data_IF_850436507053
#
_entry.id   IF_850436507053
#
_cell.length_a   1.000
_cell.length_b   1.000
_cell.length_c   1.000
_cell.angle_alpha   90.00
_cell.angle_beta   90.00
_cell.angle_gamma   90.00
#
_symmetry.space_group_name_H-M   'P 1'
#
loop_
_entity.id
_entity.type
_entity.pdbx_description
1 polymer ?
#
# COMPACT_ATOMS: atom_id res chain seq x y z
N UNK A 1 29.20 24.19 32.44
CA UNK A 1 29.16 22.97 31.46
C UNK A 1 27.97 23.12 31.11
N UNK A 2 27.63 23.12 30.20
CA UNK A 2 26.21 23.31 29.38
C UNK A 2 26.00 22.28 28.32
N UNK A 3 25.31 21.18 28.30
CA UNK A 3 24.60 20.48 27.52
C UNK A 3 23.75 20.95 26.58
N UNK A 4 24.13 20.84 24.91
CA UNK A 4 23.35 21.20 24.12
C UNK A 4 22.72 20.07 23.54
N UNK A 5 21.77 20.03 22.74
CA UNK A 5 20.84 19.19 22.15
C UNK A 5 21.03 19.49 20.63
N UNK A 6 22.34 18.97 20.03
CA UNK A 6 22.59 19.96 18.62
C UNK A 6 21.41 18.53 17.37
N UNK A 7 20.92 17.97 17.62
CA UNK A 7 20.05 17.08 16.51
C UNK A 7 19.39 16.17 16.99
N UNK A 8 18.35 15.56 16.26
CA UNK A 8 17.34 14.99 16.41
C UNK A 8 16.07 15.34 16.39
N UNK A 9 14.96 14.82 15.92
CA UNK A 9 13.41 15.21 15.75
C UNK A 9 12.66 14.14 15.26
N UNK A 10 11.84 13.33 15.83
CA UNK A 10 10.78 12.19 15.99
C UNK A 10 10.42 12.37 14.16
N UNK A 11 9.90 11.57 13.55
CA UNK A 11 9.21 11.29 12.52
C UNK A 11 8.04 10.70 12.81
N UNK A 12 6.78 11.55 12.62
CA UNK A 12 5.38 10.86 12.93
C UNK A 12 4.61 10.14 11.65
N UNK A 13 4.45 9.40 11.06
CA UNK A 13 3.49 9.37 10.01
C UNK A 13 2.21 8.66 10.57
N UNK A 14 1.72 8.83 9.60
CA UNK A 14 0.16 8.60 9.91
C UNK A 14 -0.15 7.30 8.73
N UNK A 15 -0.47 6.02 9.34
CA UNK A 15 -0.88 5.54 8.14
C UNK A 15 -2.35 5.55 8.25
N UNK A 16 -2.75 5.97 7.46
CA UNK A 16 -4.11 6.24 6.93
C UNK A 16 -5.35 4.75 6.09
N UNK A 17 -6.47 4.26 7.71
CA UNK A 17 -7.15 3.28 6.42
C UNK A 17 -8.64 4.55 6.33
N UNK A 18 -8.74 4.54 5.01
CA UNK A 18 -9.87 5.17 4.37
C UNK A 18 -11.17 4.60 4.35
N UNK A 19 -11.55 3.50 4.92
CA UNK A 19 -12.92 2.62 5.21
C UNK A 19 -12.88 2.18 6.70
N UNK A 20 -13.86 2.39 6.85
CA UNK A 20 -13.82 2.32 8.16
C UNK A 20 -14.14 1.18 8.92
N UNK A 21 -13.50 0.30 8.65
CA UNK A 21 -13.35 -1.06 9.35
C UNK A 21 -11.94 -0.90 10.18
N UNK A 22 -12.42 -1.04 11.68
CA UNK A 22 -11.31 -0.69 12.48
C UNK A 22 -10.31 -2.43 12.19
N UNK A 23 -11.14 -3.52 12.38
CA UNK A 23 -10.65 -4.67 11.87
C UNK A 23 -9.05 -4.31 10.79
N UNK A 24 -9.75 -4.08 9.64
CA UNK A 24 -8.80 -3.80 9.00
C UNK A 24 -7.86 -2.89 9.17
N UNK A 25 -8.08 -1.89 9.67
CA UNK A 25 -7.06 -0.98 10.62
C UNK A 25 -6.20 -2.09 11.49
N UNK A 26 -6.78 -2.62 12.41
CA UNK A 26 -5.97 -3.41 13.39
C UNK A 26 -4.88 -4.84 12.59
N UNK A 27 -5.72 -5.44 11.34
CA UNK A 27 -4.39 -6.22 10.70
C UNK A 27 -3.62 -5.94 10.02
N UNK A 28 -3.76 -4.22 10.03
CA UNK A 28 -1.92 -3.66 9.59
C UNK A 28 -1.42 -3.06 10.44
N UNK A 29 -1.99 -3.39 11.98
CA UNK A 29 -0.15 -3.33 13.57
C UNK A 29 0.40 -4.06 13.19
N UNK A 30 -0.06 -5.37 12.92
CA UNK A 30 0.98 -6.74 13.13
C UNK A 30 1.89 -6.74 11.80
N UNK A 31 1.42 -6.03 10.15
CA UNK A 31 2.84 -5.61 9.71
C UNK A 31 3.26 -4.81 9.83
N UNK A 32 2.98 -3.82 10.94
CA UNK A 32 3.84 -2.49 11.02
C UNK A 32 4.98 -3.01 12.28
N UNK A 33 4.26 -3.71 13.00
CA UNK A 33 5.12 -4.12 14.32
C UNK A 33 6.14 -4.36 13.52
N UNK A 34 6.32 -5.39 12.67
CA UNK A 34 7.30 -6.29 11.74
C UNK A 34 8.12 -5.82 10.71
N UNK A 35 8.37 -4.01 10.68
CA UNK A 35 8.74 -3.37 9.87
C UNK A 35 10.39 -3.02 11.09
N UNK A 36 11.49 -3.33 10.42
CA UNK A 36 12.68 -3.38 11.53
C UNK A 36 13.03 -1.25 11.44
N UNK A 37 11.98 -0.33 11.71
CA UNK A 37 11.87 1.30 11.55
C UNK A 37 12.99 1.32 12.77
N UNK A 38 13.73 2.53 12.85
CA UNK A 38 14.50 3.69 13.66
C UNK A 38 13.45 4.03 14.81
N UNK A 39 13.95 3.77 15.59
CA UNK A 39 13.36 4.29 17.47
C UNK A 39 12.54 5.76 17.38
N UNK A 40 13.37 6.32 16.39
CA UNK A 40 12.65 7.69 15.93
C UNK A 40 11.87 7.60 14.98
N UNK A 41 11.03 7.09 14.59
CA UNK A 41 10.34 6.73 14.01
C UNK A 41 9.08 6.44 14.34
N UNK A 42 7.98 7.19 14.37
CA UNK A 42 6.47 6.88 14.97
C UNK A 42 5.31 6.59 14.12
N UNK A 43 5.23 5.30 14.78
CA UNK A 43 3.60 5.14 13.18
C UNK A 43 2.15 5.35 14.02
N UNK A 44 1.58 6.21 13.49
CA UNK A 44 -0.01 5.69 13.82
C UNK A 44 -1.03 5.77 12.79
N UNK A 45 -1.66 5.21 13.48
CA UNK A 45 -2.94 4.81 12.61
C UNK A 45 -4.18 5.48 12.49
N UNK A 46 -4.46 5.46 11.33
CA UNK A 46 -6.42 6.07 11.17
C UNK A 46 -6.72 5.50 11.04
N UNK A 47 -8.29 5.89 10.91
CA UNK A 47 -9.85 4.86 10.60
C UNK A 47 -10.65 5.70 10.27
N UNK A 48 -11.25 5.46 9.21
CA UNK A 48 -11.95 6.90 8.66
C UNK A 48 -13.57 6.35 9.49
N UNK A 49 -14.44 7.68 9.40
CA UNK A 49 -15.57 7.57 10.41
C UNK A 49 -16.84 6.84 9.99
N UNK A 50 -17.63 6.45 10.67
CA UNK A 50 -18.55 5.03 10.53
C UNK A 50 -19.53 5.61 8.93
N UNK A 51 -19.82 7.18 8.50
CA UNK A 51 -20.10 7.25 7.24
C UNK A 51 -19.11 6.99 6.06
N UNK A 52 -18.25 6.10 6.00
CA UNK A 52 -17.07 6.22 5.00
C UNK A 52 -17.56 4.50 4.63
N UNK A 53 -17.56 3.93 3.34
CA UNK A 53 -17.98 2.44 3.32
C UNK A 53 -17.21 1.32 4.26
N UNK A 54 -17.29 0.52 4.67
CA UNK A 54 -16.79 -0.53 6.00
C UNK A 54 -15.76 -1.15 4.63
N UNK A 55 -15.90 -1.26 3.28
CA UNK A 55 -14.98 -1.91 2.76
C UNK A 55 -14.94 -0.75 1.16
N UNK A 56 -13.76 -1.08 0.83
CA UNK A 56 -13.82 -0.02 -0.62
C UNK A 56 -13.30 -1.33 -1.73
N UNK A 57 -14.67 -1.39 -2.81
CA UNK A 57 -14.67 -2.39 -3.68
C UNK A 57 -14.52 -1.96 -5.03
N UNK A 58 -14.86 -0.49 -5.14
CA UNK A 58 -15.70 0.27 -6.51
C UNK A 58 -14.72 1.87 -6.48
N UNK A 59 -14.80 2.60 -7.68
CA UNK A 59 -14.76 3.75 -7.95
C UNK A 59 -15.51 4.80 -7.12
N UNK A 60 -17.13 4.46 -6.69
CA UNK A 60 -18.21 4.96 -5.90
C UNK A 60 -17.65 5.03 -4.44
N UNK A 61 -17.11 3.75 -4.22
CA UNK A 61 -16.68 3.49 -2.87
C UNK A 61 -15.21 4.54 -2.44
N UNK A 62 -14.37 4.56 -3.73
CA UNK A 62 -13.49 5.51 -3.05
C UNK A 62 -13.42 7.20 -2.99
N UNK A 63 -14.92 7.69 -3.80
CA UNK A 63 -15.06 8.89 -3.43
C UNK A 63 -16.01 9.20 -2.75
N UNK A 64 -16.73 8.00 -2.26
CA UNK A 64 -17.60 8.39 -1.02
C UNK A 64 -16.48 8.11 0.42
N UNK A 65 -15.87 7.27 -0.21
CA UNK A 65 -14.08 7.31 1.41
C UNK A 65 -13.41 8.70 1.39
N UNK A 66 -13.47 9.39 0.13
CA UNK A 66 -12.24 10.33 -0.13
C UNK A 66 -13.06 11.74 0.58
N UNK A 67 -14.37 11.49 0.06
CA UNK A 67 -15.53 12.74 0.87
C UNK A 67 -15.28 12.72 2.55
N UNK A 68 -15.72 11.24 3.20
CA UNK A 68 -15.59 10.94 4.38
C UNK A 68 -14.64 11.47 5.22
N UNK A 69 -13.50 10.76 4.81
CA UNK A 69 -11.56 11.49 5.21
C UNK A 69 -11.49 12.66 5.39
N UNK A 70 -11.92 13.64 4.11
CA UNK A 70 -11.66 14.85 4.12
C UNK A 70 -12.54 15.65 5.06
N UNK A 71 -13.94 15.67 5.27
CA UNK A 71 -15.11 15.84 5.94
C UNK A 71 -14.27 15.93 7.47
N UNK A 72 -14.26 14.48 7.50
CA UNK A 72 -13.98 14.20 8.70
C UNK A 72 -12.43 14.92 9.71
N UNK A 73 -11.18 14.93 8.73
CA UNK A 73 -10.26 15.76 9.32
C UNK A 73 -10.31 17.03 9.25
N UNK A 74 -11.05 17.50 8.20
CA UNK A 74 -11.18 18.88 8.69
C UNK A 74 -11.95 19.05 9.58
N UNK A 75 -13.13 18.47 10.06
CA UNK A 75 -13.85 18.58 11.16
C UNK A 75 -12.95 18.59 12.65
N UNK A 76 -12.11 17.49 12.73
CA UNK A 76 -11.60 17.23 14.35
C UNK A 76 -10.35 17.71 13.90
N UNK A 77 -9.23 17.93 12.81
CA UNK A 77 -8.01 18.91 12.84
C UNK A 77 -8.15 19.82 11.90
N UNK A 78 -8.80 21.09 12.65
CA UNK A 78 -9.20 22.05 11.58
C UNK A 78 -7.55 23.13 11.80
N UNK A 79 -6.60 22.77 12.25
CA UNK A 79 -5.11 23.45 12.10
C UNK A 79 -4.62 22.42 11.30
N UNK A 80 -5.37 21.21 10.34
CA UNK A 80 -4.25 20.25 9.71
C UNK A 80 -3.85 19.52 10.41
N UNK A 81 -3.51 18.52 10.17
CA UNK A 81 -2.93 16.93 10.53
C UNK A 81 -1.30 17.52 10.82
N UNK A 82 -0.88 17.33 12.38
CA UNK A 82 0.23 17.60 13.06
C UNK A 82 1.21 16.00 12.74
N UNK A 83 1.62 15.73 11.12
CA UNK A 83 2.66 14.33 10.63
C UNK A 83 3.24 14.79 9.97
N UNK A 84 4.52 14.45 9.81
CA UNK A 84 5.32 14.54 8.98
C UNK A 84 5.02 14.27 7.59
N UNK A 85 4.47 12.84 7.27
CA UNK A 85 3.63 12.05 6.16
C UNK A 85 2.28 11.43 6.77
N UNK A 86 2.02 11.21 5.57
CA UNK A 86 0.93 10.28 5.36
C UNK A 86 0.67 9.13 4.54
N UNK A 87 0.58 7.65 4.81
CA UNK A 87 0.38 6.46 4.03
C UNK A 87 -1.29 6.05 3.56
N UNK A 88 -2.09 6.31 2.56
CA UNK A 88 -2.89 6.07 1.98
C UNK A 88 -2.85 4.64 2.40
N UNK A 89 -3.41 3.94 3.20
CA UNK A 89 -3.20 2.39 3.28
C UNK A 89 -4.97 1.56 2.25
N UNK A 90 -5.12 1.95 1.08
CA UNK A 90 -5.97 1.74 0.07
C UNK A 90 -5.18 1.12 -1.11
N UNK A 91 -5.32 -0.25 -1.44
CA UNK A 91 -4.62 -0.43 -2.89
C UNK A 91 -5.33 -0.05 -4.08
N UNK A 92 -5.07 1.16 -4.23
CA UNK A 92 -6.28 1.58 -5.65
C UNK A 92 -5.31 2.52 -6.03
N UNK A 93 -5.94 3.41 -7.19
CA UNK A 93 -5.56 5.04 -7.62
C UNK A 93 -6.56 5.75 -6.70
N UNK A 94 -5.97 5.88 -5.30
CA UNK A 94 -6.96 6.51 -4.62
C UNK A 94 -7.25 7.97 -4.80
N UNK A 95 -8.31 8.68 -5.49
CA UNK A 95 -8.31 10.34 -5.37
C UNK A 95 -7.89 10.50 -3.57
N UNK A 96 -8.04 10.75 -2.72
CA UNK A 96 -7.12 11.02 -1.34
C UNK A 96 -5.71 11.28 -1.02
N UNK A 97 -5.01 10.20 -2.36
CA UNK A 97 -3.50 10.51 -2.13
C UNK A 97 -3.26 12.20 -2.68
N UNK A 98 -3.96 12.18 -3.91
CA UNK A 98 -3.44 13.73 -4.84
C UNK A 98 -4.14 14.58 -4.29
N UNK A 99 -5.60 14.37 -3.27
CA UNK A 99 -6.21 15.45 -2.92
C UNK A 99 -5.70 15.74 -1.38
N UNK A 100 -4.71 15.24 -0.68
CA UNK A 100 -3.98 15.52 0.37
C UNK A 100 -2.44 15.74 -0.37
N UNK A 101 -2.21 15.55 -1.24
CA UNK A 101 -0.94 16.34 -1.84
C UNK A 101 -0.98 17.70 -2.27
N UNK A 102 -1.92 18.06 -2.83
CA UNK A 102 -2.37 19.42 -3.48
C UNK A 102 -2.91 20.52 -2.19
N UNK A 103 -2.94 20.04 -1.04
CA UNK A 103 -3.72 20.77 -0.20
C UNK A 103 -2.55 21.37 1.67
N UNK A 104 -2.21 22.17 1.41
CA UNK A 104 -1.61 22.74 2.44
C UNK A 104 -1.94 22.42 3.99
N UNK A 105 -3.08 22.08 3.99
CA UNK A 105 -3.68 21.44 5.35
C UNK A 105 -2.87 19.99 5.76
N UNK A 106 -2.56 19.20 5.09
CA UNK A 106 -2.47 18.06 5.30
C UNK A 106 -0.51 18.12 5.16
N UNK A 107 0.33 16.91 5.64
CA UNK A 107 1.47 16.72 5.24
C UNK A 107 2.21 16.91 4.01
N UNK A 108 3.40 17.40 3.57
CA UNK A 108 4.26 17.86 2.53
C UNK A 108 4.25 16.15 1.68
N UNK A 109 4.36 15.21 2.77
CA UNK A 109 4.35 13.66 1.64
C UNK A 109 3.42 12.94 2.49
N UNK A 110 3.29 12.43 1.19
CA UNK A 110 1.69 11.98 1.31
C UNK A 110 1.84 11.16 0.10
N UNK A 111 1.80 9.45 0.17
CA UNK A 111 2.14 8.62 -0.44
C UNK A 111 0.68 7.52 -0.34
N UNK A 112 0.41 6.69 -1.31
CA UNK A 112 -0.25 5.70 -1.43
C UNK A 112 0.28 4.29 -1.65
N UNK A 113 -0.32 2.96 -0.80
CA UNK A 113 0.16 1.92 -1.00
C UNK A 113 0.39 1.35 -2.45
N UNK A 114 -0.30 1.79 -3.26
CA UNK A 114 -0.59 1.40 -4.66
C UNK A 114 0.83 1.69 -5.15
N UNK A 115 0.89 3.20 -5.21
CA UNK A 115 2.39 3.87 -5.96
C UNK A 115 3.59 3.30 -5.44
N UNK A 116 3.67 3.16 -3.86
CA UNK A 116 4.89 2.75 -3.33
C UNK A 116 5.23 1.02 -3.60
N UNK A 117 4.36 0.32 -3.88
CA UNK A 117 4.23 -1.12 -4.55
C UNK A 117 4.85 -0.91 -5.78
N UNK A 118 4.33 0.29 -6.64
CA UNK A 118 4.41 -0.06 -7.75
C UNK A 118 6.61 0.53 -8.29
N UNK A 119 6.39 1.53 -7.47
CA UNK A 119 8.01 1.65 -6.80
C UNK A 119 9.00 0.38 -6.45
N UNK A 120 8.41 -0.20 -5.55
CA UNK A 120 9.30 -0.61 -4.76
C UNK A 120 9.63 -2.12 -5.67
N UNK A 121 8.68 -2.67 -6.53
CA UNK A 121 8.85 -3.36 -7.68
C UNK A 121 9.70 -3.14 -8.63
N UNK A 122 9.54 -2.08 -9.48
CA UNK A 122 10.53 -1.63 -10.53
C UNK A 122 11.86 -1.35 -9.73
N UNK A 123 12.13 -1.09 -8.79
CA UNK A 123 13.41 -1.42 -7.68
C UNK A 123 14.10 -2.56 -7.59
N UNK A 124 13.45 -3.71 -7.52
CA UNK A 124 13.63 -5.14 -7.02
C UNK A 124 14.00 -5.77 -8.48
N UNK A 125 13.37 -5.48 -9.85
CA UNK A 125 13.65 -6.15 -11.36
C UNK A 125 14.88 -6.37 -11.43
N UNK A 126 15.31 -7.31 -12.27
CA UNK A 126 16.43 -7.74 -13.28
C UNK A 126 16.13 -6.72 -14.46
N UNK A 127 17.10 -6.62 -15.51
CA UNK A 127 16.44 -6.59 -17.00
C UNK A 127 15.27 -6.77 -17.51
N UNK A 128 15.41 -8.18 -17.64
CA UNK A 128 13.70 -9.31 -18.25
C UNK A 128 13.08 -9.72 -17.17
N UNK A 129 13.21 -8.93 -16.23
CA UNK A 129 12.11 -9.38 -15.36
C UNK A 129 10.97 -8.41 -15.07
N UNK A 130 9.48 -9.49 -15.31
CA UNK A 130 8.46 -8.84 -14.61
C UNK A 130 7.72 -8.76 -13.40
N UNK A 131 6.93 -7.60 -13.02
CA UNK A 131 6.05 -7.75 -12.07
C UNK A 131 4.80 -7.76 -12.37
N UNK A 132 3.94 -7.96 -11.27
CA UNK A 132 2.01 -8.26 -11.24
C UNK A 132 1.69 -7.94 -10.02
N UNK A 133 0.23 -7.68 -10.46
CA UNK A 133 -0.29 -7.37 -8.68
C UNK A 133 -1.81 -8.32 -8.55
N UNK A 134 -1.53 -8.99 -7.44
CA UNK A 134 -3.11 -10.09 -7.03
C UNK A 134 -3.71 -9.23 -6.35
N UNK A 135 -5.32 -9.23 -6.61
CA UNK A 135 -5.63 -8.20 -5.72
C UNK A 135 -7.13 -9.30 -5.42
N UNK A 136 -8.17 -7.97 -5.13
CA UNK A 136 -9.47 -8.81 -4.66
C UNK A 136 -10.50 -8.88 -5.89
N UNK A 137 -11.54 -8.03 -5.85
CA UNK A 137 -12.40 -8.09 -6.97
C UNK A 137 -12.57 -8.01 -8.26
N UNK A 138 -13.07 -8.70 -9.17
CA UNK A 138 -12.99 -7.91 -10.99
C UNK A 138 -12.77 -6.48 -11.27
N UNK A 139 -13.39 -6.09 -10.49
CA UNK A 139 -13.01 -4.90 -10.74
C UNK A 139 -11.75 -3.94 -10.98
N UNK A 140 -11.32 -4.30 -9.73
CA UNK A 140 -9.34 -4.09 -9.83
C UNK A 140 -8.44 -4.16 -10.53
N UNK A 141 -9.28 -5.09 -11.76
CA UNK A 141 -8.18 -5.70 -12.79
C UNK A 141 -8.05 -4.63 -13.79
N UNK A 142 -9.43 -4.08 -14.08
CA UNK A 142 -8.73 -2.77 -15.22
C UNK A 142 -8.32 -1.32 -14.51
N UNK A 143 -9.33 -1.17 -13.33
CA UNK A 143 -8.59 -0.23 -12.45
C UNK A 143 -7.19 0.16 -12.23
N UNK A 144 -6.55 -0.88 -11.60
CA UNK A 144 -5.16 -1.15 -11.36
C UNK A 144 -4.44 -1.14 -12.56
N UNK A 145 -4.52 -1.63 -13.70
CA UNK A 145 -3.80 -1.82 -14.42
C UNK A 145 -3.67 -0.25 -15.45
N UNK A 146 -4.64 0.26 -15.34
CA UNK A 146 -5.01 1.85 -15.64
C UNK A 146 -4.05 2.58 -15.21
N UNK A 147 -4.28 2.27 -13.58
CA UNK A 147 -3.65 3.18 -13.08
C UNK A 147 -2.05 3.08 -12.89
N UNK A 148 -1.15 1.69 -13.29
CA UNK A 148 -0.07 1.56 -13.17
C UNK A 148 0.42 2.13 -14.88
N UNK A 149 -0.08 2.16 -15.36
CA UNK A 149 0.01 3.28 -17.04
C UNK A 149 0.43 4.67 -16.91
N UNK A 150 -0.71 5.15 -16.44
CA UNK A 150 -0.74 6.57 -15.77
C UNK A 150 0.00 6.81 -14.89
N UNK A 151 0.20 6.41 -13.53
CA UNK A 151 1.72 6.79 -12.70
C UNK A 151 3.01 6.47 -13.31
N UNK A 152 3.23 5.50 -14.35
CA UNK A 152 4.59 5.24 -15.31
C UNK A 152 4.75 6.34 -16.44
N UNK A 153 3.54 7.39 -16.51
CA UNK A 153 3.60 7.98 -17.96
C UNK A 153 3.50 7.43 -19.13
N UNK A 154 3.78 5.74 -19.24
CA UNK A 154 3.86 4.93 -20.38
C UNK A 154 2.71 4.68 -21.16
N UNK A 155 2.80 5.22 -22.40
CA UNK A 155 1.97 5.42 -23.68
C UNK A 155 1.70 4.26 -23.94
N UNK A 156 2.58 3.11 -23.71
CA UNK A 156 2.31 1.36 -24.80
C UNK A 156 2.37 0.77 -23.58
N UNK A 157 2.27 -0.72 -23.85
CA UNK A 157 1.97 -1.64 -22.61
C UNK A 157 3.63 -1.53 -22.51
N UNK A 158 3.23 -1.27 -20.64
CA UNK A 158 4.86 -1.14 -20.10
C UNK A 158 5.14 -3.14 -20.21
N UNK A 159 6.68 -3.32 -21.23
CA UNK A 159 7.39 -4.35 -21.06
C UNK A 159 7.70 -5.16 -19.53
N UNK A 160 7.23 -4.56 -18.36
CA UNK A 160 8.14 -5.13 -17.02
C UNK A 160 6.16 -4.83 -16.28
N UNK A 161 5.51 -4.83 -16.65
CA UNK A 161 4.25 -4.99 -16.46
C UNK A 161 3.72 -6.38 -16.44
N UNK A 162 3.17 -7.27 -16.05
CA UNK A 162 2.87 -8.83 -16.47
C UNK A 162 1.47 -8.52 -16.11
N UNK A 163 1.22 -7.57 -15.56
CA UNK A 163 -0.85 -7.52 -15.36
C UNK A 163 -1.34 -7.65 -13.83
N UNK A 164 -2.13 -7.75 -13.66
CA UNK A 164 -3.30 -7.51 -12.54
C UNK A 164 -3.87 -9.55 -12.49
N UNK A 165 -4.24 -9.77 -11.78
CA UNK A 165 -4.82 -11.27 -11.31
C UNK A 165 -5.83 -11.01 -10.26
N UNK A 166 -7.26 -11.03 -9.92
CA UNK A 166 -8.48 -10.98 -8.88
C UNK A 166 -8.46 -12.46 -8.48
N UNK A 167 -8.44 -12.22 -7.35
CA UNK A 167 -9.23 -13.58 -6.33
C UNK A 167 -10.63 -13.43 -6.32
N UNK A 168 -11.65 -12.55 -7.21
CA UNK A 168 -12.88 -12.28 -7.18
C UNK A 168 -13.26 -12.72 -5.79
N UNK A 169 -12.67 -12.16 -4.60
CA UNK A 169 -13.40 -12.13 -3.40
C UNK A 169 -13.57 -10.31 -3.09
N UNK A 170 -14.07 -9.99 -2.44
CA UNK A 170 -14.02 -8.49 -1.73
C UNK A 170 -12.89 -8.15 -0.81
N UNK A 171 -12.79 -6.79 -0.30
CA UNK A 171 -11.42 -6.80 0.19
C UNK A 171 -11.90 -7.05 1.80
N UNK A 172 -13.54 -6.71 2.53
CA UNK A 172 -13.64 -7.93 3.90
C UNK A 172 -13.64 -8.58 3.85
N UNK A 173 -13.45 -10.10 2.64
CA UNK A 173 -13.83 -11.35 2.90
C UNK A 173 -12.62 -11.61 3.61
N UNK A 174 -11.49 -11.12 3.31
CA UNK A 174 -10.11 -11.26 3.67
C UNK A 174 -9.67 -11.31 5.46
N UNK A 175 -11.00 -10.56 5.78
CA UNK A 175 -10.84 -10.31 7.98
C UNK A 175 -12.06 -10.92 7.86
N UNK A 176 -13.51 -10.64 7.11
CA UNK A 176 -14.73 -12.00 8.04
C UNK A 176 -15.28 -12.12 6.55
N UNK A 177 -15.90 -12.92 7.23
CA UNK A 177 -17.30 -13.58 6.03
C UNK A 177 -16.90 -14.64 5.36
N UNK A 178 -15.36 -15.51 5.07
CA UNK A 178 -15.47 -16.52 4.24
C UNK A 178 -14.20 -17.10 4.84
N UNK A 179 -14.34 -18.63 4.82
CA UNK A 179 -13.61 -19.45 5.75
C UNK A 179 -11.88 -19.31 4.80
N UNK A 180 -11.20 -19.42 5.93
CA UNK A 180 -9.80 -18.75 5.52
C UNK A 180 -9.02 -19.80 4.37
N UNK A 181 -9.38 -20.94 4.15
CA UNK A 181 -9.48 -22.14 3.39
C UNK A 181 -9.63 -21.46 2.19
N UNK A 182 -11.15 -20.74 1.80
CA UNK A 182 -11.23 -20.29 0.36
C UNK A 182 -10.58 -19.20 0.12
N UNK A 183 -10.06 -18.18 1.10
CA UNK A 183 -9.04 -17.08 0.70
C UNK A 183 -8.03 -17.60 0.29
N UNK A 184 -7.48 -18.86 0.56
CA UNK A 184 -6.06 -19.29 0.54
C UNK A 184 -6.41 -19.73 -0.80
N UNK A 185 -7.33 -20.40 -1.21
CA UNK A 185 -7.07 -21.17 -2.62
C UNK A 185 -7.87 -20.40 -3.31
N UNK A 186 -8.24 -19.16 -3.18
CA UNK A 186 -8.79 -17.86 -4.57
C UNK A 186 -7.00 -17.17 -4.58
N UNK A 187 -6.48 -16.51 -3.29
CA UNK A 187 -5.09 -16.45 -3.72
C UNK A 187 -4.07 -17.11 -4.41
N UNK A 188 -4.14 -18.51 -3.95
CA UNK A 188 -3.19 -19.30 -4.77
C UNK A 188 -3.22 -19.41 -6.32
N UNK A 189 -4.66 -19.64 -6.67
CA UNK A 189 -5.54 -19.36 -8.43
C UNK A 189 -4.77 -18.57 -8.62
N UNK A 190 -5.15 -16.90 -8.27
CA UNK A 190 -5.11 -16.17 -8.70
C UNK A 190 -3.28 -15.78 -8.93
N UNK A 191 -2.34 -16.29 -7.93
CA UNK A 191 -1.32 -16.31 -8.05
C UNK A 191 -0.70 -16.98 -9.18
N UNK A 192 -0.71 -18.33 -9.26
CA UNK A 192 -0.81 -18.93 -10.37
C UNK A 192 -0.65 -18.85 -11.77
N UNK A 193 -2.07 -18.04 -11.65
CA UNK A 193 -2.19 -17.09 -13.30
C UNK A 193 -1.36 -16.30 -12.96
N UNK A 194 -0.63 -15.38 -12.46
CA UNK A 194 -0.14 -14.42 -12.58
C UNK A 194 1.28 -14.64 -12.97
N UNK A 195 1.83 -15.89 -12.66
CA UNK A 195 2.99 -16.40 -12.27
C UNK A 195 3.22 -17.55 -13.69
N UNK A 196 1.75 -18.03 -14.40
CA UNK A 196 2.03 -18.36 -15.68
C UNK A 196 2.68 -17.55 -16.99
N UNK A 197 2.63 -15.87 -16.18
CA UNK A 197 3.05 -14.77 -17.12
C UNK A 197 4.58 -15.15 -17.58
N UNK A 198 5.42 -14.68 -18.26
CA UNK A 198 6.50 -14.58 -18.41
C UNK A 198 7.45 -13.77 -17.42
N UNK A 199 8.51 -14.13 -16.82
CA UNK A 199 9.22 -13.55 -16.17
C UNK A 199 8.86 -12.88 -15.24
N UNK A 200 8.12 -13.20 -14.63
CA UNK A 200 7.32 -12.78 -13.04
C UNK A 200 8.51 -13.65 -11.64
N UNK A 201 9.32 -11.78 -11.70
CA UNK A 201 10.07 -11.83 -10.42
C UNK A 201 9.50 -11.01 -9.10
N UNK A 202 8.29 -10.38 -9.42
CA UNK A 202 8.15 -9.66 -7.91
C UNK A 202 6.71 -9.61 -8.16
N UNK A 203 5.99 -9.72 -7.44
CA UNK A 203 3.98 -9.72 -6.86
C UNK A 203 3.71 -8.70 -5.80
N UNK A 204 2.85 -7.66 -6.09
CA UNK A 204 2.49 -6.88 -5.25
C UNK A 204 1.07 -7.21 -4.89
N UNK A 205 1.24 -7.53 -3.19
CA UNK A 205 -0.57 -7.70 -2.64
C UNK A 205 -1.19 -6.43 -2.71
N UNK A 206 -2.37 -6.54 -3.92
CA UNK A 206 -2.78 -5.49 -3.89
C UNK A 206 -4.66 -5.43 -2.78
N UNK A 207 -3.99 -5.49 -2.16
CA UNK A 207 -5.18 -5.02 -0.74
C UNK A 207 -4.39 -4.65 0.64
N UNK A 208 -5.15 -3.83 1.26
CA UNK A 208 -4.57 -3.58 2.67
C UNK A 208 -4.88 -4.77 3.58
N UNK A 209 -6.02 -5.18 3.04
CA UNK A 209 -6.13 -6.49 4.06
C UNK A 209 -5.69 -7.73 3.65
N UNK A 210 -4.66 -8.01 2.80
CA UNK A 210 -3.59 -9.40 1.76
C UNK A 210 -2.35 -8.97 2.83
N UNK A 211 -2.29 -7.76 3.96
CA UNK A 211 -1.10 -7.93 5.09
C UNK A 211 -0.74 -9.08 5.75
N UNK A 212 0.55 -9.44 5.85
CA UNK A 212 0.75 -10.67 6.22
C UNK A 212 0.17 -12.38 5.44
N UNK A 213 0.03 -11.75 4.20
CA UNK A 213 -0.71 -13.36 3.43
C UNK A 213 0.18 -13.26 2.48
N UNK A 214 1.61 -13.47 2.74
CA UNK A 214 2.65 -13.26 1.52
C UNK A 214 2.94 -14.68 1.82
N UNK A 215 3.01 -15.50 3.09
CA UNK A 215 3.24 -17.27 2.85
C UNK A 215 1.98 -18.06 2.01
N UNK A 216 1.55 -17.60 1.45
CA UNK A 216 -0.23 -18.04 0.29
C UNK A 216 0.83 -17.87 -1.16
N UNK A 217 1.23 -16.65 -0.93
CA UNK A 217 1.84 -16.45 -2.40
C UNK A 217 2.97 -17.43 -2.82
N UNK A 218 3.94 -17.34 -1.86
CA UNK A 218 5.28 -18.09 -1.78
C UNK A 218 5.39 -19.38 -1.49
N UNK A 219 4.04 -20.58 -1.22
CA UNK A 219 3.50 -21.67 -1.11
C UNK A 219 3.16 -21.79 -2.78
N UNK A 220 2.19 -20.92 -3.30
CA UNK A 220 1.46 -21.09 -4.62
C UNK A 220 3.03 -20.78 -5.16
N UNK A 221 3.98 -20.22 -5.18
CA UNK A 221 5.17 -20.08 -6.15
C UNK A 221 5.94 -21.52 -6.26
N UNK A 222 6.17 -21.72 -4.97
CA UNK A 222 6.51 -23.09 -4.68
C UNK A 222 5.84 -24.14 -5.61
N UNK A 223 5.05 -24.34 -5.39
CA UNK A 223 3.72 -25.19 -6.03
C UNK A 223 4.03 -25.55 -7.72
N UNK A 224 4.42 -24.60 -8.70
CA UNK A 224 4.13 -23.91 -10.14
C UNK A 224 5.85 -23.38 -10.19
N UNK A 225 6.48 -23.43 -9.39
CA UNK A 225 8.06 -22.98 -10.28
C UNK A 225 9.13 -23.61 -8.87
N UNK A 226 8.91 -24.38 -7.66
CA UNK A 226 9.77 -24.93 -6.73
C UNK A 226 10.49 -23.74 -5.41
N UNK A 227 10.48 -24.57 -4.72
CA UNK A 227 11.38 -24.10 -3.27
C UNK A 227 12.29 -22.70 -3.88
N UNK A 228 13.07 -22.90 -4.40
CA UNK A 228 14.24 -22.19 -4.85
C UNK A 228 14.05 -20.71 -5.09
N UNK A 229 12.74 -21.06 -6.32
CA UNK A 229 12.31 -19.86 -6.99
C UNK A 229 11.30 -19.27 -5.66
N UNK A 230 10.42 -19.97 -4.95
CA UNK A 230 9.50 -19.05 -4.38
C UNK A 230 9.94 -18.19 -2.86
N UNK A 231 11.12 -18.84 -2.55
CA UNK A 231 11.65 -17.92 -1.52
C UNK A 231 13.16 -17.39 -1.79
N UNK A 232 13.85 -17.93 -2.47
CA UNK A 232 15.08 -17.09 -3.30
C UNK A 232 14.85 -15.98 -3.99
N UNK A 233 13.81 -16.28 -5.42
CA UNK A 233 14.16 -15.18 -6.13
C UNK A 233 13.21 -14.75 -6.47
N UNK A 234 11.75 -14.82 -5.86
CA UNK A 234 10.59 -14.05 -6.06
C UNK A 234 10.32 -12.90 -4.74
N UNK A 235 10.22 -11.97 -4.93
CA UNK A 235 10.27 -10.51 -4.30
C UNK A 235 8.44 -11.02 -4.41
N UNK A 236 7.86 -10.52 -2.74
CA UNK A 236 6.26 -10.56 -2.94
C UNK A 236 6.54 -9.13 -2.08
N UNK A 237 5.75 -8.37 -2.38
CA UNK A 237 5.76 -6.82 -1.91
C UNK A 237 4.29 -6.43 -1.11
N UNK A 238 4.36 -6.23 0.26
CA UNK A 238 3.35 -6.01 0.94
C UNK A 238 3.15 -4.08 0.73
N UNK A 239 2.53 -3.90 0.76
CA UNK A 239 1.94 -2.56 0.17
C UNK A 239 2.52 -1.00 1.40
N UNK A 240 1.75 -2.37 2.80
CA UNK A 240 2.01 -1.58 3.68
C UNK A 240 3.28 -1.28 4.12
N UNK A 241 4.19 -1.84 3.89
CA UNK A 241 5.92 -2.15 4.44
C UNK A 241 6.06 -0.84 3.00
N UNK A 242 5.80 -1.47 1.75
CA UNK A 242 6.30 -0.04 0.77
C UNK A 242 6.08 1.24 1.07
N UNK A 243 4.62 1.50 1.74
CA UNK A 243 4.46 2.45 1.47
C UNK A 243 4.88 3.49 3.04
N UNK A 244 5.16 3.01 4.10
CA UNK A 244 5.99 3.21 5.54
C UNK A 244 7.39 3.71 5.19
N UNK A 245 8.34 2.19 4.55
CA UNK A 245 9.66 2.71 3.88
C UNK A 245 9.52 3.83 3.24
N UNK A 246 8.74 4.00 2.11
CA UNK A 246 9.02 4.84 1.47
C UNK A 246 8.67 6.39 1.70
N UNK A 247 7.83 6.81 2.46
CA UNK A 247 7.39 7.72 3.24
C UNK A 247 8.37 8.28 3.96
N UNK A 248 9.21 7.16 5.12
CA UNK A 248 9.88 7.83 5.46
C UNK A 248 11.57 8.01 5.21
N UNK A 249 11.79 7.96 4.13
CA UNK A 249 12.50 8.26 3.61
C UNK A 249 12.50 9.36 2.31
N UNK A 250 11.13 10.00 2.13
CA UNK A 250 10.81 11.04 1.46
C UNK A 250 10.99 12.05 2.33
N UNK A 251 10.56 11.74 3.35
CA UNK A 251 10.46 12.85 4.50
C UNK A 251 12.22 13.09 5.03
N UNK A 252 13.22 12.45 4.90
CA UNK A 252 14.02 12.68 5.51
C UNK A 252 14.57 13.86 4.16
N UNK A 253 14.31 13.15 2.97
CA UNK A 253 14.87 13.74 1.71
C UNK A 253 14.41 15.18 1.58
N UNK A 254 13.23 15.36 2.43
CA UNK A 254 12.57 16.83 2.61
C UNK A 254 13.04 17.41 3.05
N UNK A 255 13.53 16.88 4.50
CA UNK A 255 14.37 17.87 5.37
C UNK A 255 15.52 18.58 5.45
N UNK A 256 16.56 18.06 3.96
CA UNK A 256 17.46 18.10 3.73
C UNK A 256 17.63 19.33 2.62
N UNK A 257 16.16 19.51 2.24
CA UNK A 257 16.07 21.09 1.31
C UNK A 257 16.47 22.03 1.59
N UNK A 258 16.93 22.85 1.59
CA UNK A 258 18.12 23.92 1.99
C UNK A 258 16.57 24.89 1.94
N UNK A 259 16.50 25.93 3.57
CA UNK A 259 15.31 26.43 3.74
C UNK A 259 14.22 26.01 4.53
N UNK A 260 13.77 25.00 4.70
CA UNK A 260 12.58 24.73 5.29
C UNK A 260 13.18 24.28 6.99
N UNK A 261 12.52 24.96 7.57
CA UNK A 261 12.71 24.79 9.16
C UNK A 261 12.21 22.68 9.56
N UNK A 262 13.30 22.69 10.20
CA UNK A 262 13.46 20.99 10.83
C UNK A 262 12.02 20.96 11.42
#
# INVERSE_FOLDING_TARGET
MTIERVRGNTTKILVLNPNSSKAMTDGMKAVIDSINLPYSTEIYTYTAPSNAPSSINDGKDLEQSTKAVVDDIQNSYPNGLDYDGVVIACYSVHPLVSTMQRSRAYPKSVTGIFEASILAALSLLGPDDTWGIVTTGKFWEKHLAEGVKTFLGATDSNSRFAGVESTGLNASDFHHGVDPEVVRKKLNEATKRLLSKPGVKCIAMGCAGMAGLEEIIRSAAREEKGEEFAYSELHVIDGIRAGIMQIEHIIRHQREIPGKPS
#
